data_IF_524776248010
#
_entry.id   IF_524776248010
#
_cell.length_a   1.000
_cell.length_b   1.000
_cell.length_c   1.000
_cell.angle_alpha   90.00
_cell.angle_beta   90.00
_cell.angle_gamma   90.00
#
_symmetry.space_group_name_H-M   'P 1'
#
loop_
_entity.id
_entity.type
_entity.pdbx_description
1 polymer ?
#
# COMPACT_ATOMS: atom_id res chain seq x y z
N UNK A 1 -23.66 -9.82 45.62
CA UNK A 1 -24.42 -9.10 44.59
C UNK A 1 -23.96 -9.90 43.13
N UNK A 2 -25.45 -10.76 42.12
CA UNK A 2 -25.14 -11.41 41.69
C UNK A 2 -25.96 -10.62 40.23
N UNK A 3 -25.21 -10.76 39.60
CA UNK A 3 -25.61 -10.20 37.85
C UNK A 3 -25.68 -11.39 36.62
N UNK A 4 -27.12 -11.01 36.58
CA UNK A 4 -27.60 -12.16 35.71
C UNK A 4 -27.41 -12.01 34.36
N UNK A 5 -26.69 -13.33 33.55
CA UNK A 5 -26.47 -13.09 32.07
C UNK A 5 -27.53 -13.53 31.59
N UNK A 6 -28.49 -12.84 31.02
CA UNK A 6 -28.97 -12.94 29.70
C UNK A 6 -28.64 -13.56 28.31
N UNK A 7 -29.00 -14.56 28.45
CA UNK A 7 -28.76 -15.10 26.90
C UNK A 7 -29.90 -14.62 25.62
N UNK A 8 -29.66 -13.90 24.63
CA UNK A 8 -29.71 -13.32 23.49
C UNK A 8 -29.30 -14.75 22.46
N UNK A 9 -30.84 -15.16 22.35
CA UNK A 9 -31.30 -16.47 21.65
C UNK A 9 -30.96 -15.54 20.16
N UNK A 10 -29.93 -15.88 19.33
CA UNK A 10 -30.21 -15.88 18.08
C UNK A 10 -31.15 -16.60 16.88
N UNK A 11 -31.99 -16.14 16.00
CA UNK A 11 -33.46 -16.24 15.43
C UNK A 11 -32.59 -16.86 14.18
N UNK A 12 -32.70 -18.13 13.28
CA UNK A 12 -32.29 -17.92 11.96
C UNK A 12 -33.60 -17.41 11.24
N UNK A 13 -33.12 -16.81 10.31
CA UNK A 13 -34.39 -16.54 8.99
C UNK A 13 -33.71 -17.69 7.91
N UNK A 14 -35.20 -18.31 7.67
CA UNK A 14 -35.55 -19.61 6.60
C UNK A 14 -35.84 -18.42 5.46
N UNK A 15 -35.40 -18.28 4.32
CA UNK A 15 -35.55 -17.22 2.91
C UNK A 15 -35.78 -18.79 2.22
N UNK A 16 -36.88 -19.53 1.86
CA UNK A 16 -37.25 -20.19 0.91
C UNK A 16 -37.76 -19.44 -0.25
N UNK A 17 -37.13 -19.78 -1.27
CA UNK A 17 -37.73 -18.63 -2.72
C UNK A 17 -37.38 -20.31 -3.59
N UNK A 18 -39.07 -20.99 -3.57
CA UNK A 18 -39.44 -21.47 -4.77
C UNK A 18 -39.51 -20.81 -5.79
N UNK A 19 -38.78 -20.99 -7.29
CA UNK A 19 -39.27 -19.89 -8.73
C UNK A 19 -39.16 -21.24 -9.77
N UNK A 20 -40.29 -21.40 -10.32
CA UNK A 20 -40.59 -22.28 -11.42
C UNK A 20 -39.62 -22.37 -13.17
N UNK A 21 -39.88 -23.80 -13.09
CA UNK A 21 -39.36 -23.53 -14.69
C UNK A 21 -40.43 -23.61 -15.50
N UNK A 22 -39.57 -23.11 -16.27
CA UNK A 22 -40.39 -22.67 -18.07
C UNK A 22 -39.32 -23.19 -18.95
N UNK A 23 -39.55 -24.20 -19.39
CA UNK A 23 -38.96 -24.86 -20.74
C UNK A 23 -39.67 -23.72 -21.67
N UNK A 24 -38.74 -23.11 -22.75
CA UNK A 24 -39.07 -23.05 -24.26
C UNK A 24 -38.13 -23.63 -25.26
N UNK A 25 -37.90 -24.77 -26.20
CA UNK A 25 -37.58 -25.44 -26.98
C UNK A 25 -37.43 -24.67 -28.17
N UNK A 26 -36.37 -23.45 -29.10
CA UNK A 26 -36.58 -23.15 -29.38
C UNK A 26 -34.98 -23.80 -30.36
N UNK A 27 -35.44 -24.73 -31.13
CA UNK A 27 -34.26 -25.66 -32.23
C UNK A 27 -33.70 -24.09 -33.69
N UNK A 28 -33.15 -23.54 -33.64
CA UNK A 28 -32.58 -22.72 -34.67
C UNK A 28 -31.02 -23.15 -35.05
N UNK A 29 -30.82 -24.29 -36.09
CA UNK A 29 -29.80 -25.09 -36.63
C UNK A 29 -29.25 -23.14 -37.57
N UNK A 30 -28.17 -22.54 -36.02
CA UNK A 30 -27.06 -21.78 -36.98
C UNK A 30 -25.60 -21.89 -36.82
N UNK A 31 -25.18 -21.87 -37.77
CA UNK A 31 -23.93 -21.97 -38.10
C UNK A 31 -22.89 -21.26 -37.13
N UNK A 32 -21.77 -22.21 -36.81
CA UNK A 32 -20.59 -21.74 -35.95
C UNK A 32 -19.83 -20.74 -36.75
N UNK A 33 -20.09 -19.27 -36.87
CA UNK A 33 -19.22 -18.60 -37.51
C UNK A 33 -18.06 -18.17 -35.99
N UNK A 34 -17.02 -19.15 -36.56
CA UNK A 34 -15.66 -18.88 -35.56
C UNK A 34 -15.39 -17.63 -35.73
N UNK A 35 -15.83 -16.53 -34.42
CA UNK A 35 -15.14 -15.36 -34.37
C UNK A 35 -13.79 -15.33 -33.48
N UNK A 36 -12.41 -15.65 -34.60
CA UNK A 36 -11.49 -15.27 -34.49
C UNK A 36 -11.59 -14.83 -33.39
N UNK A 37 -11.25 -14.55 -32.37
CA UNK A 37 -10.55 -13.27 -31.36
C UNK A 37 -9.37 -13.15 -31.82
N UNK A 38 -9.26 -12.07 -32.92
CA UNK A 38 -7.91 -11.45 -32.66
C UNK A 38 -7.46 -10.97 -31.09
N UNK A 39 -6.79 -11.48 -30.77
CA UNK A 39 -6.26 -11.53 -29.23
C UNK A 39 -5.07 -9.95 -29.55
N UNK A 40 -6.11 -8.94 -29.71
CA UNK A 40 -5.55 -7.53 -29.85
C UNK A 40 -4.70 -7.57 -28.55
N UNK A 41 -3.25 -7.92 -28.31
CA UNK A 41 -2.21 -8.00 -27.35
C UNK A 41 -2.25 -6.43 -27.08
N UNK A 42 -3.09 -5.82 -25.75
CA UNK A 42 -2.51 -4.82 -25.97
C UNK A 42 -1.36 -4.22 -25.61
N UNK A 43 -0.41 -3.63 -26.90
CA UNK A 43 0.80 -3.69 -26.75
C UNK A 43 0.77 -2.38 -25.42
N UNK A 44 1.13 -2.78 -24.42
CA UNK A 44 1.47 -1.93 -23.45
C UNK A 44 2.32 -0.59 -24.46
N UNK A 45 1.98 0.39 -24.77
CA UNK A 45 2.89 1.68 -24.93
C UNK A 45 3.75 1.67 -24.47
N UNK A 46 5.07 1.32 -24.62
CA UNK A 46 6.30 1.64 -23.89
C UNK A 46 6.28 2.72 -23.01
N UNK A 47 6.01 2.85 -22.56
CA UNK A 47 5.83 4.65 -21.76
C UNK A 47 7.24 4.67 -21.38
N UNK A 48 7.52 6.14 -21.63
CA UNK A 48 8.95 6.43 -21.19
C UNK A 48 9.14 6.47 -20.29
N UNK A 49 9.82 5.17 -19.67
CA UNK A 49 10.27 5.38 -18.54
C UNK A 49 10.61 6.74 -17.44
N UNK A 50 9.70 7.06 -16.94
CA UNK A 50 10.07 8.51 -16.22
C UNK A 50 10.33 8.23 -14.26
N UNK A 51 11.74 8.78 -14.45
CA UNK A 51 12.10 8.83 -13.12
C UNK A 51 12.33 10.00 -12.67
N UNK A 52 11.57 10.01 -11.39
CA UNK A 52 11.78 11.53 -10.60
C UNK A 52 12.67 10.94 -9.03
N UNK A 53 13.81 11.79 -9.45
CA UNK A 53 13.96 11.47 -7.94
C UNK A 53 14.20 12.54 -6.89
N UNK A 54 13.57 12.53 -5.44
CA UNK A 54 13.72 13.57 -4.30
C UNK A 54 14.32 12.83 -2.94
N UNK A 55 14.99 14.23 -2.24
CA UNK A 55 15.37 13.37 -0.94
C UNK A 55 14.13 14.16 0.22
N UNK A 56 14.10 12.84 1.07
CA UNK A 56 13.00 13.20 2.04
C UNK A 56 13.56 13.40 3.22
N UNK A 57 13.16 14.78 4.15
CA UNK A 57 13.69 15.20 5.71
C UNK A 57 12.67 14.69 6.22
N UNK A 58 12.82 13.72 7.30
CA UNK A 58 11.95 13.13 8.11
C UNK A 58 11.73 14.31 9.44
N UNK A 59 10.56 14.99 9.31
CA UNK A 59 9.88 16.15 10.07
C UNK A 59 9.60 15.43 11.36
N UNK A 60 8.54 14.81 11.23
CA UNK A 60 7.44 14.01 12.19
C UNK A 60 7.42 12.41 12.44
N UNK A 61 7.10 11.78 13.50
CA UNK A 61 7.25 10.67 13.48
C UNK A 61 6.65 9.92 14.86
N UNK A 62 5.74 9.27 15.04
CA UNK A 62 4.64 9.34 16.24
C UNK A 62 4.45 7.88 16.08
N UNK A 63 4.70 6.59 17.57
CA UNK A 63 4.76 5.61 17.57
C UNK A 63 3.54 5.57 18.36
N UNK A 64 2.35 4.34 18.09
CA UNK A 64 1.21 4.01 18.51
C UNK A 64 1.39 2.41 19.03
N UNK A 65 2.50 2.05 19.73
CA UNK A 65 2.50 0.57 20.57
C UNK A 65 1.11 -0.45 21.11
N UNK A 66 1.04 -1.01 20.99
CA UNK A 66 -0.23 -2.01 21.34
C UNK A 66 -0.01 -2.59 23.05
N UNK A 67 1.02 -2.63 23.36
CA UNK A 67 1.32 -2.62 24.43
C UNK A 67 2.44 -1.32 24.92
N UNK A 68 2.23 -0.60 25.69
CA UNK A 68 2.59 0.85 25.77
C UNK A 68 4.23 0.71 26.75
N UNK A 69 4.25 -0.79 27.71
CA UNK A 69 5.13 -0.93 28.26
C UNK A 69 5.86 -2.20 28.15
N UNK A 70 5.77 -2.54 26.94
CA UNK A 70 6.18 -3.50 26.48
C UNK A 70 7.32 -3.43 25.11
N UNK A 71 7.93 -4.44 24.58
CA UNK A 71 9.04 -4.50 23.85
C UNK A 71 7.74 -4.21 22.45
N UNK A 72 8.67 -4.12 21.79
CA UNK A 72 7.63 -3.93 19.80
C UNK A 72 6.85 -5.27 19.97
N UNK A 73 6.20 -5.18 19.12
CA UNK A 73 4.68 -6.18 18.99
C UNK A 73 3.95 -6.09 17.77
N UNK A 74 3.33 -7.20 17.25
CA UNK A 74 3.04 -7.44 16.30
C UNK A 74 1.89 -6.27 16.26
N UNK A 75 1.22 -5.53 15.13
CA UNK A 75 0.09 -4.79 15.24
C UNK A 75 0.71 -3.24 15.39
N UNK A 76 2.05 -2.67 16.52
CA UNK A 76 2.19 -1.36 16.60
C UNK A 76 1.91 -0.53 15.47
N UNK A 77 2.23 0.73 15.49
CA UNK A 77 1.76 1.34 14.37
C UNK A 77 3.03 2.72 14.88
N UNK A 78 3.69 2.74 13.29
CA UNK A 78 4.20 4.33 13.00
C UNK A 78 3.35 5.22 12.32
N UNK A 79 3.70 6.37 12.34
CA UNK A 79 2.93 7.17 11.32
C UNK A 79 3.70 8.77 11.24
N UNK A 80 4.29 8.89 10.31
CA UNK A 80 4.88 9.62 9.80
C UNK A 80 5.05 10.88 8.61
N UNK A 81 5.71 12.00 9.00
CA UNK A 81 5.83 13.03 7.74
C UNK A 81 7.54 12.85 7.76
N UNK A 82 7.44 13.60 6.27
CA UNK A 82 8.43 13.93 5.80
C UNK A 82 8.40 15.25 4.40
N UNK A 83 9.47 16.13 4.22
CA UNK A 83 9.60 17.22 3.65
C UNK A 83 10.14 16.76 2.54
N UNK A 84 9.47 16.85 1.12
CA UNK A 84 10.51 16.88 -0.01
C UNK A 84 11.30 17.76 -0.62
N UNK A 85 12.51 17.26 -1.20
CA UNK A 85 13.29 17.93 -1.89
C UNK A 85 13.24 17.96 -3.21
N UNK A 86 13.58 18.62 -3.89
CA UNK A 86 14.70 18.30 -5.10
C UNK A 86 15.83 17.17 -4.97
N UNK A 87 16.44 16.53 -6.19
CA UNK A 87 17.29 16.12 -6.24
C UNK A 87 18.53 16.38 -5.92
N UNK A 88 18.54 17.75 -6.11
CA UNK A 88 19.82 18.62 -4.78
C UNK A 88 19.54 18.79 -3.82
N UNK A 89 18.97 18.57 -2.72
CA UNK A 89 18.12 18.86 -1.47
C UNK A 89 18.10 20.64 -1.47
N UNK A 90 17.46 21.22 -2.26
CA UNK A 90 17.93 22.59 -2.44
C UNK A 90 16.37 23.22 -2.30
N UNK A 91 15.53 22.87 -2.99
CA UNK A 91 14.10 23.26 -3.46
C UNK A 91 13.18 22.43 -2.54
N UNK A 92 11.99 22.76 -1.99
CA UNK A 92 11.01 22.03 -1.48
C UNK A 92 10.33 21.69 -2.85
N UNK A 93 9.95 20.72 -2.61
CA UNK A 93 9.02 20.13 -4.10
C UNK A 93 8.10 19.28 -3.28
N UNK A 94 7.52 18.69 -2.36
CA UNK A 94 6.41 18.54 -1.67
C UNK A 94 6.89 17.82 -0.45
N UNK A 95 5.78 16.94 -0.10
CA UNK A 95 5.66 16.10 1.02
C UNK A 95 5.17 14.67 1.24
N UNK A 96 5.97 13.90 2.01
CA UNK A 96 5.27 12.65 1.89
C UNK A 96 5.06 12.03 3.20
N UNK A 97 3.77 11.56 3.59
CA UNK A 97 3.34 10.95 4.83
C UNK A 97 2.76 9.45 4.58
N UNK A 98 2.77 8.60 5.57
CA UNK A 98 2.94 6.99 5.41
C UNK A 98 1.92 6.33 7.08
N UNK A 99 1.70 5.48 7.15
CA UNK A 99 1.68 4.74 7.97
C UNK A 99 2.23 3.62 7.59
N UNK A 100 3.16 2.94 9.01
CA UNK A 100 3.75 1.31 9.02
C UNK A 100 3.07 0.35 9.93
N UNK A 101 2.76 -0.07 9.59
CA UNK A 101 2.14 -1.16 10.68
C UNK A 101 3.11 -2.76 10.72
N UNK A 102 3.83 -2.92 12.46
CA UNK A 102 4.83 -3.74 12.49
C UNK A 102 4.04 -5.17 12.39
N UNK A 103 4.13 -6.15 11.45
CA UNK A 103 3.68 -7.72 10.88
C UNK A 103 4.68 -8.57 11.61
N UNK A 104 5.95 -8.29 11.99
CA UNK A 104 6.76 -8.80 12.57
C UNK A 104 7.74 -8.56 13.54
N UNK A 105 7.45 -8.77 14.68
CA UNK A 105 8.63 -8.52 15.70
C UNK A 105 9.22 -9.28 16.68
N UNK A 106 10.72 -9.34 16.65
CA UNK A 106 11.48 -10.29 17.15
C UNK A 106 12.83 -9.47 17.23
N UNK A 107 13.68 -10.58 18.34
CA UNK A 107 14.56 -9.72 19.19
C UNK A 107 15.67 -9.42 18.28
N UNK A 108 15.72 -10.08 16.86
CA UNK A 108 16.94 -9.45 15.87
C UNK A 108 16.29 -9.45 14.64
N UNK A 109 15.39 -8.62 14.74
CA UNK A 109 14.54 -8.18 13.31
C UNK A 109 13.12 -8.26 13.83
N UNK A 110 13.05 -7.68 12.60
CA UNK A 110 10.99 -7.32 12.34
C UNK A 110 11.36 -6.74 10.70
N UNK A 111 9.51 -6.55 10.98
CA UNK A 111 9.30 -6.50 9.22
C UNK A 111 7.82 -5.51 9.55
N UNK A 112 7.38 -4.56 8.59
CA UNK A 112 6.33 -3.46 8.45
C UNK A 112 5.68 -3.71 6.83
N UNK A 113 4.76 -3.38 7.40
CA UNK A 113 3.96 -2.85 6.16
C UNK A 113 3.82 -1.47 6.30
N UNK A 114 3.98 -0.95 5.05
CA UNK A 114 3.63 0.72 4.93
C UNK A 114 3.11 1.17 3.83
N UNK A 115 2.15 2.05 4.02
CA UNK A 115 1.55 2.73 2.81
C UNK A 115 2.12 4.45 3.12
N UNK A 116 1.90 4.32 1.71
CA UNK A 116 2.72 5.55 1.77
C UNK A 116 2.42 6.56 0.92
N UNK A 117 2.21 8.20 0.91
CA UNK A 117 1.50 8.95 -0.28
C UNK A 117 2.31 10.29 -0.20
N UNK A 118 2.74 10.14 -1.69
CA UNK A 118 3.81 11.21 -1.75
C UNK A 118 2.78 12.59 -2.91
N UNK A 119 2.82 13.88 -1.88
CA UNK A 119 2.11 14.78 -2.78
C UNK A 119 3.39 15.47 -3.41
N UNK A 120 3.39 15.79 -4.58
CA UNK A 120 4.10 16.02 -5.65
C UNK A 120 3.73 17.28 -6.57
N UNK A 121 4.41 18.30 -7.20
CA UNK A 121 3.94 18.70 -8.17
C UNK A 121 2.99 18.03 -9.04
N UNK A 122 2.02 18.36 -9.40
CA UNK A 122 0.94 17.58 -9.97
C UNK A 122 -0.17 16.73 -9.72
N UNK A 123 0.04 16.00 -8.35
CA UNK A 123 -0.49 14.82 -8.19
C UNK A 123 -0.01 14.31 -7.02
N UNK A 124 -0.76 13.21 -6.73
CA UNK A 124 -0.43 11.92 -5.38
C UNK A 124 -0.39 11.23 -6.20
N UNK A 125 0.74 10.59 -5.45
CA UNK A 125 1.43 9.06 -5.38
C UNK A 125 1.09 8.10 -4.38
N UNK A 126 0.57 6.81 -4.57
CA UNK A 126 0.47 5.72 -3.56
C UNK A 126 0.98 4.73 -3.72
N UNK A 127 2.03 4.53 -2.70
CA UNK A 127 2.77 3.13 -2.30
C UNK A 127 2.20 2.49 -1.25
N UNK A 128 2.99 1.18 -1.61
CA UNK A 128 2.90 0.21 -0.70
C UNK A 128 4.05 -1.16 -0.78
N UNK A 129 4.72 -1.53 0.51
CA UNK A 129 5.50 -2.86 0.60
C UNK A 129 5.71 -2.93 1.88
N UNK A 130 6.50 -3.61 2.08
CA UNK A 130 7.02 -4.46 3.28
C UNK A 130 8.24 -3.44 3.52
N UNK A 131 8.78 -3.47 4.67
CA UNK A 131 9.88 -2.79 4.75
C UNK A 131 10.55 -4.13 6.20
N UNK A 132 11.58 -4.08 5.59
CA UNK A 132 12.41 -4.98 7.23
C UNK A 132 13.30 -4.60 7.59
N UNK A 133 13.92 -4.89 8.60
CA UNK A 133 14.50 -4.13 10.06
C UNK A 133 15.03 -4.34 10.92
N UNK A 134 15.53 -3.98 12.46
CA UNK A 134 15.85 -4.08 13.33
C UNK A 134 14.86 -3.08 14.12
N UNK A 135 13.57 -4.02 14.71
CA UNK A 135 13.12 -3.03 15.68
C UNK A 135 13.46 -2.54 16.83
N UNK A 136 13.60 -1.58 17.42
CA UNK A 136 13.96 -1.38 18.87
C UNK A 136 12.56 -0.43 19.40
N UNK A 137 12.13 -0.73 20.12
CA UNK A 137 10.48 -0.27 20.66
C UNK A 137 9.95 0.40 19.55
N UNK A 138 9.67 -0.88 18.33
CA UNK A 138 8.47 -0.51 17.55
C UNK A 138 8.85 0.60 16.34
N UNK A 139 10.55 0.62 16.91
CA UNK A 139 10.79 2.08 15.51
C UNK A 139 12.02 1.20 15.18
N UNK A 140 12.24 1.13 13.87
CA UNK A 140 13.53 0.96 13.38
C UNK A 140 14.73 1.70 14.05
N UNK A 141 15.30 0.82 14.24
CA UNK A 141 16.53 1.63 14.98
C UNK A 141 17.97 2.04 13.68
N UNK A 142 18.25 0.75 13.09
CA UNK A 142 18.53 1.25 12.33
C UNK A 142 17.52 1.14 10.99
N UNK A 143 17.17 2.26 9.99
CA UNK A 143 16.44 2.02 8.97
C UNK A 143 17.37 1.11 7.82
N UNK A 144 16.53 0.12 7.26
CA UNK A 144 17.06 -0.63 5.97
C UNK A 144 18.03 0.39 5.24
N UNK A 145 19.27 -0.05 4.63
CA UNK A 145 19.66 0.91 4.16
C UNK A 145 19.19 1.16 2.57
N UNK A 146 17.88 0.42 2.32
CA UNK A 146 17.50 0.69 1.31
C UNK A 146 16.13 -0.66 1.17
N UNK A 147 15.00 0.07 0.71
CA UNK A 147 13.68 -0.78 0.34
C UNK A 147 13.11 -0.09 -0.91
N UNK A 148 12.24 -1.00 -1.48
CA UNK A 148 11.43 -1.05 -2.53
C UNK A 148 10.24 -1.04 -2.28
N UNK A 149 9.42 -0.17 -2.83
CA UNK A 149 7.72 0.16 -2.22
C UNK A 149 7.30 -0.42 -4.13
N UNK A 150 5.89 -0.86 -4.01
CA UNK A 150 5.54 -0.84 -5.45
C UNK A 150 4.23 0.25 -5.35
N UNK A 151 4.34 1.06 -6.61
CA UNK A 151 3.41 2.29 -6.91
C UNK A 151 2.00 1.54 -7.25
N UNK A 152 1.12 1.96 -6.06
CA UNK A 152 -0.40 1.21 -6.32
C UNK A 152 -1.26 1.68 -6.84
N UNK A 153 -1.07 3.51 -7.12
CA UNK A 153 -1.62 4.39 -7.98
C UNK A 153 -1.60 5.84 -7.16
N UNK A 154 -2.25 7.03 -7.97
CA UNK A 154 -2.10 7.74 -7.86
C UNK A 154 -3.33 8.93 -8.90
N UNK A 155 -3.45 10.00 -8.29
CA UNK A 155 -3.92 11.18 -8.61
C UNK A 155 -3.15 12.37 -9.38
N UNK A 156 -4.27 13.15 -10.91
CA UNK A 156 -3.47 14.08 -11.30
C UNK A 156 -2.63 13.69 -12.23
N UNK A 157 -1.50 13.52 -12.82
CA UNK A 157 -0.11 13.31 -13.80
C UNK A 157 0.17 12.08 -13.27
N UNK A 158 -0.36 11.38 -12.10
CA UNK A 158 0.28 10.29 -12.04
C UNK A 158 -1.51 9.51 -11.91
N UNK A 159 -2.41 9.83 -12.64
CA UNK A 159 -3.07 9.15 -12.37
C UNK A 159 -2.74 7.96 -13.25
N UNK A 160 -3.16 6.43 -12.53
CA UNK A 160 -2.84 5.24 -13.31
C UNK A 160 -1.78 5.00 -12.83
N UNK A 161 -0.93 5.49 -11.91
CA UNK A 161 0.55 5.06 -12.30
C UNK A 161 0.76 4.24 -11.77
N UNK A 162 1.96 3.57 -12.18
CA UNK A 162 2.68 1.68 -12.11
C UNK A 162 4.16 2.27 -11.84
N UNK A 163 4.46 1.16 -11.18
CA UNK A 163 6.01 1.10 -11.18
C UNK A 163 6.42 1.06 -9.42
N UNK A 164 7.51 1.40 -9.28
CA UNK A 164 8.21 1.16 -8.07
C UNK A 164 8.60 2.75 -7.11
N UNK A 165 8.56 2.55 -6.37
CA UNK A 165 9.89 3.69 -5.23
C UNK A 165 10.93 2.59 -4.49
N UNK A 166 12.37 3.71 -4.84
CA UNK A 166 13.15 2.74 -4.31
C UNK A 166 13.82 3.87 -3.27
N UNK A 167 13.74 3.33 -2.20
CA UNK A 167 14.35 4.65 -0.74
C UNK A 167 15.28 3.70 -0.33
N UNK A 168 16.51 4.66 -0.33
CA UNK A 168 17.57 4.69 0.35
C UNK A 168 18.04 5.79 0.98
N UNK A 169 18.32 4.86 2.35
CA UNK A 169 18.86 5.96 3.68
C UNK A 169 20.28 6.55 3.47
N UNK A 170 20.18 8.02 3.01
CA UNK A 170 21.58 8.81 3.15
C UNK A 170 22.04 9.22 4.26
N UNK A 171 21.35 9.82 5.28
CA UNK A 171 21.98 10.68 6.47
C UNK A 171 20.71 9.74 7.50
N UNK A 172 20.99 10.43 8.67
CA UNK A 172 19.92 10.36 9.93
C UNK A 172 19.15 11.62 9.29
N UNK A 173 17.96 10.43 9.29
CA UNK A 173 16.26 11.01 9.08
C UNK A 173 16.08 11.77 7.84
N UNK A 174 17.38 11.29 6.69
CA UNK A 174 17.28 11.34 5.51
C UNK A 174 17.11 10.31 4.61
N UNK A 175 15.93 10.46 3.49
CA UNK A 175 16.24 9.05 2.77
C UNK A 175 16.14 10.20 0.85
N UNK A 176 16.82 9.33 0.27
CA UNK A 176 16.51 9.51 -0.97
C UNK A 176 15.32 8.61 -1.59
N UNK A 177 14.68 9.43 -2.80
CA UNK A 177 13.54 8.45 -3.04
C UNK A 177 13.58 8.44 -4.98
N UNK A 178 14.01 7.16 -5.47
CA UNK A 178 14.09 7.31 -6.65
C UNK A 178 12.28 6.81 -6.78
N UNK A 179 11.86 7.26 -7.92
CA UNK A 179 10.56 6.73 -8.04
C UNK A 179 10.31 6.39 -9.82
N UNK A 180 10.21 5.20 -10.03
CA UNK A 180 10.33 4.84 -11.47
C UNK A 180 9.02 4.29 -11.79
N UNK A 181 8.85 5.27 -12.72
CA UNK A 181 6.74 4.81 -13.20
C UNK A 181 7.40 4.13 -14.98
N UNK A 182 6.15 3.08 -14.83
CA UNK A 182 5.97 2.48 -16.13
C UNK A 182 5.47 3.65 -17.77
#
# INVERSE_FOLDING_TARGET
MSIDLRSHMMRPIRSACLGTATALVALLAGAPVAAAATDTGSAHAKGTDRVITVIGHLTQQTRFPVNPEGPAAQGDRTVFRSILFDKNDKKQVGETNGTCTTTLAEENGGAEVCVVTYNLPGGQLTVQGMVFGILTQGLPTLPPPSFDNAITGGTGKFDRARGQVHAATIAPGKRRFTIDLD
#
